data_IF_665607572928
#
_entry.id   IF_665607572928
#
_cell.length_a   1.000
_cell.length_b   1.000
_cell.length_c   1.000
_cell.angle_alpha   90.00
_cell.angle_beta   90.00
_cell.angle_gamma   90.00
#
_symmetry.space_group_name_H-M   'P 1'
#
loop_
_entity.id
_entity.type
_entity.pdbx_description
1 polymer ?
#
# COMPACT_ATOMS: atom_id res chain seq x y z
N UNK A 1 -9.13 -9.58 3.79
CA UNK A 1 -7.51 -9.36 3.41
C UNK A 1 -7.60 -8.01 3.03
N UNK A 2 -6.77 -7.38 3.81
CA UNK A 2 -5.76 -6.20 3.61
C UNK A 2 -4.36 -6.19 3.90
N UNK A 3 -3.85 -5.83 2.05
CA UNK A 3 -2.29 -6.17 2.53
C UNK A 3 -2.23 -4.14 2.03
N UNK A 4 -1.04 -4.23 2.55
CA UNK A 4 -0.46 -2.69 2.69
C UNK A 4 1.35 -2.82 1.96
N UNK A 5 1.28 -2.54 0.59
CA UNK A 5 2.70 -2.01 -0.06
C UNK A 5 3.02 -1.06 0.32
N UNK A 6 3.91 -0.44 1.41
CA UNK A 6 4.36 1.01 1.91
C UNK A 6 6.02 1.65 1.35
N UNK A 7 5.90 2.46 0.87
CA UNK A 7 7.14 3.23 0.37
C UNK A 7 7.67 3.95 1.92
N UNK A 8 8.97 3.19 1.76
CA UNK A 8 9.56 3.80 2.79
C UNK A 8 11.25 4.34 2.44
N UNK A 9 11.70 4.27 1.21
CA UNK A 9 12.27 5.20 0.30
C UNK A 9 12.40 6.39 1.26
N UNK A 10 13.18 7.33 1.27
CA UNK A 10 13.48 8.83 1.96
C UNK A 10 14.27 9.55 1.64
N UNK A 11 13.66 10.86 1.51
CA UNK A 11 14.14 12.29 1.08
C UNK A 11 13.13 13.24 2.93
N UNK A 12 14.07 13.85 3.22
CA UNK A 12 13.56 14.65 4.29
C UNK A 12 11.88 14.97 4.34
N UNK A 13 11.23 15.18 3.18
CA UNK A 13 10.33 15.12 3.07
C UNK A 13 9.43 13.79 3.43
N UNK A 14 10.05 12.83 3.67
CA UNK A 14 9.16 11.42 3.25
C UNK A 14 9.05 11.13 5.36
N UNK A 15 9.87 12.06 5.54
CA UNK A 15 9.44 11.84 7.47
C UNK A 15 7.94 12.17 7.57
N UNK A 16 7.86 13.61 7.20
CA UNK A 16 6.12 14.26 7.46
C UNK A 16 5.15 12.81 6.62
N UNK A 17 5.14 12.51 5.55
CA UNK A 17 4.30 11.93 5.01
C UNK A 17 4.24 10.48 5.50
N UNK A 18 5.77 10.06 6.05
CA UNK A 18 5.56 8.61 6.57
C UNK A 18 4.44 8.90 8.40
N UNK A 19 4.70 9.50 8.72
CA UNK A 19 3.61 10.23 9.76
C UNK A 19 1.86 10.00 9.44
N UNK A 20 1.71 10.74 8.60
CA UNK A 20 0.27 10.68 7.92
C UNK A 20 0.39 9.34 7.11
N UNK A 21 0.87 8.25 6.56
CA UNK A 21 0.75 7.55 6.43
C UNK A 21 0.81 6.34 7.25
N UNK A 22 1.37 5.86 8.25
CA UNK A 22 1.16 5.33 9.56
C UNK A 22 -0.17 5.76 9.99
N UNK A 23 -0.60 7.04 10.21
CA UNK A 23 -1.60 7.45 10.90
C UNK A 23 -2.97 6.60 9.80
N UNK A 24 -2.90 6.53 8.58
CA UNK A 24 -4.10 6.13 7.37
C UNK A 24 -3.53 4.89 7.85
N UNK A 25 -2.61 4.03 7.54
CA UNK A 25 -2.49 2.63 8.05
C UNK A 25 -2.84 2.07 8.93
N UNK A 26 -3.19 2.74 10.42
CA UNK A 26 -3.38 2.53 11.51
C UNK A 26 -5.03 2.96 11.83
N UNK A 27 -5.39 3.41 11.15
CA UNK A 27 -7.09 3.68 10.82
C UNK A 27 -7.39 2.56 10.33
N UNK A 28 -7.02 2.47 8.82
CA UNK A 28 -7.46 1.15 8.70
C UNK A 28 -7.51 -0.32 8.64
N UNK A 29 -6.26 -0.28 9.82
CA UNK A 29 -5.88 -1.20 10.49
C UNK A 29 -6.79 -1.60 11.56
N UNK A 30 -7.42 -0.69 12.24
CA UNK A 30 -8.03 -0.41 13.28
C UNK A 30 -9.48 -1.15 12.73
N UNK A 31 -10.48 -0.31 11.98
CA UNK A 31 -11.56 -0.76 10.59
C UNK A 31 -11.57 -2.13 9.99
N UNK A 32 -10.05 -2.79 9.83
CA UNK A 32 -10.03 -4.11 9.66
C UNK A 32 -10.28 -5.11 10.61
N UNK A 33 -9.95 -4.71 11.96
CA UNK A 33 -10.41 -5.48 13.21
C UNK A 33 -11.61 -5.24 13.59
N UNK A 34 -12.60 -4.10 13.32
CA UNK A 34 -13.56 -3.97 13.78
C UNK A 34 -14.37 -4.91 12.70
N UNK A 35 -13.97 -5.17 11.75
CA UNK A 35 -14.30 -6.54 10.90
C UNK A 35 -13.72 -7.79 10.55
N UNK A 36 -13.38 -8.09 11.49
CA UNK A 36 -12.09 -9.32 11.88
C UNK A 36 -11.46 -9.76 10.57
N UNK A 37 -10.96 -8.64 9.37
CA UNK A 37 -10.26 -9.01 8.40
C UNK A 37 -8.41 -9.02 8.93
N UNK A 38 -7.85 -10.15 8.29
CA UNK A 38 -6.62 -10.01 8.12
C UNK A 38 -5.83 -8.89 7.30
N UNK A 39 -5.02 -8.38 8.38
CA UNK A 39 -4.22 -7.00 7.72
C UNK A 39 -2.71 -8.27 7.86
N UNK A 40 -1.96 -7.48 6.32
CA UNK A 40 -0.52 -7.32 6.28
C UNK A 40 0.26 -6.37 5.52
N UNK A 41 1.55 -6.09 6.29
CA UNK A 41 1.95 -4.80 5.84
C UNK A 41 3.84 -5.62 4.62
N UNK A 42 3.88 -4.99 4.08
CA UNK A 42 4.71 -4.57 3.21
C UNK A 42 5.64 -3.57 3.15
N UNK A 43 6.67 -3.42 3.60
CA UNK A 43 7.69 -2.49 2.96
C UNK A 43 8.84 -2.57 1.68
N UNK A 44 8.85 -1.27 0.74
CA UNK A 44 9.86 -1.51 0.32
C UNK A 44 10.85 -0.34 0.10
N UNK A 45 12.21 -0.65 -0.04
CA UNK A 45 12.58 0.59 0.25
C UNK A 45 14.36 -0.27 -0.06
N UNK A 46 15.62 0.91 -0.41
CA UNK A 46 16.87 0.32 -0.74
C UNK A 46 17.19 -0.40 -1.89
N UNK A 47 17.26 -1.85 -1.73
CA UNK A 47 17.79 -3.00 -2.58
C UNK A 47 16.47 -3.44 -2.81
N UNK A 48 15.23 -3.77 -2.21
CA UNK A 48 13.95 -4.82 -2.26
C UNK A 48 12.91 -4.55 -1.59
N UNK A 49 11.63 -5.15 -1.52
CA UNK A 49 10.75 -5.24 -0.67
C UNK A 49 10.47 -6.52 0.78
N UNK A 50 9.85 -6.40 2.10
CA UNK A 50 9.88 -6.79 2.93
C UNK A 50 8.75 -6.86 3.56
N UNK A 51 8.36 -8.20 3.80
CA UNK A 51 7.03 -8.59 4.54
C UNK A 51 7.45 -8.40 5.71
N UNK A 52 7.06 -6.88 6.58
CA UNK A 52 7.35 -6.74 7.58
C UNK A 52 6.33 -7.32 8.75
N UNK A 53 4.71 -7.50 7.90
CA UNK A 53 3.71 -8.26 8.91
C UNK A 53 3.13 -9.25 7.62
N UNK A 54 3.55 -10.66 8.30
CA UNK A 54 2.68 -11.53 7.44
C UNK A 54 0.97 -11.35 8.14
N UNK A 55 0.20 -11.52 7.14
CA UNK A 55 -1.12 -11.29 7.11
C UNK A 55 -2.01 -11.99 8.03
N UNK A 56 -2.25 -11.25 9.01
CA UNK A 56 -2.78 -11.50 10.56
C UNK A 56 -4.11 -10.43 10.98
N UNK A 57 -4.77 -11.49 12.00
CA UNK A 57 -5.93 -10.47 12.93
C UNK A 57 -5.44 -9.62 14.00
N UNK A 58 -4.38 -9.42 14.46
CA UNK A 58 -3.93 -8.95 15.42
C UNK A 58 -3.40 -7.32 15.06
N UNK A 59 -3.90 -6.43 16.01
CA UNK A 59 -4.09 -4.80 15.71
C UNK A 59 -2.74 -4.87 16.35
N UNK A 60 -2.58 -4.98 17.48
CA UNK A 60 -1.21 -4.68 18.26
C UNK A 60 0.12 -5.21 17.49
N UNK A 61 -0.16 -6.53 17.11
CA UNK A 61 1.03 -6.54 15.90
C UNK A 61 1.56 -5.74 15.01
N UNK A 62 0.21 -5.40 13.90
CA UNK A 62 0.27 -4.39 12.72
C UNK A 62 0.89 -2.79 13.03
N UNK A 63 0.28 -2.69 14.66
CA UNK A 63 1.10 -1.34 15.01
C UNK A 63 2.25 -1.03 14.96
N UNK A 64 2.62 -2.35 16.17
CA UNK A 64 4.13 -2.18 16.83
C UNK A 64 5.25 -2.23 15.36
N UNK A 65 4.79 -3.10 14.54
CA UNK A 65 5.44 -3.21 13.20
C UNK A 65 5.39 -1.94 12.38
N UNK A 66 4.38 -1.29 11.98
CA UNK A 66 4.02 0.55 11.72
C UNK A 66 5.41 1.38 12.41
N UNK A 67 5.08 1.31 13.45
CA UNK A 67 6.06 2.21 14.28
C UNK A 67 7.54 2.09 14.45
N UNK A 68 7.88 0.90 14.18
CA UNK A 68 9.13 0.44 14.15
C UNK A 68 9.72 0.15 12.62
N UNK A 69 9.11 0.73 11.51
CA UNK A 69 9.30 0.72 10.37
C UNK A 69 10.13 1.63 9.94
N UNK A 70 11.26 0.88 8.95
CA UNK A 70 12.62 1.31 8.83
C UNK A 70 12.43 2.33 7.88
N UNK A 71 13.07 3.87 7.52
CA UNK A 71 12.61 4.91 6.59
C UNK A 71 13.87 4.67 5.92
N UNK A 72 13.90 5.42 4.60
CA UNK A 72 15.21 5.63 3.79
C UNK A 72 15.60 5.17 2.72
N UNK A 73 16.65 5.46 1.52
CA UNK A 73 17.26 4.49 0.56
C UNK A 73 16.04 4.69 -0.82
N UNK A 74 16.80 3.85 -1.73
CA UNK A 74 16.22 4.02 -3.21
C UNK A 74 14.78 3.46 -2.87
N UNK A 75 13.84 3.36 -4.02
CA UNK A 75 12.92 2.89 -4.08
C UNK A 75 12.27 1.59 -5.63
N UNK A 76 12.84 0.35 -4.64
CA UNK A 76 12.50 -0.77 -5.79
C UNK A 76 11.09 -1.14 -5.75
N UNK A 77 10.35 -0.09 -6.15
CA UNK A 77 8.33 -0.26 -6.21
C UNK A 77 8.44 -1.70 -7.31
N UNK A 78 9.26 -2.28 -8.13
CA UNK A 78 8.39 -3.64 -8.53
C UNK A 78 9.27 -4.70 -7.51
N UNK A 79 10.00 -4.74 -7.09
CA UNK A 79 10.19 -5.37 -5.86
C UNK A 79 9.26 -5.67 -4.77
N UNK A 80 8.41 -4.40 -4.69
CA UNK A 80 7.83 -4.27 -4.20
C UNK A 80 5.96 -4.85 -4.15
N UNK A 81 5.94 -4.62 -5.28
CA UNK A 81 4.77 -4.89 -6.24
C UNK A 81 5.28 -6.85 -6.30
N UNK A 82 5.98 -7.09 -6.42
CA UNK A 82 6.51 -8.57 -6.64
C UNK A 82 6.39 -8.96 -5.36
N UNK A 83 6.68 -8.71 -4.53
CA UNK A 83 6.13 -9.43 -2.86
C UNK A 83 4.71 -9.14 -2.49
N UNK A 84 4.27 -8.30 -3.42
CA UNK A 84 2.94 -8.33 -3.13
C UNK A 84 2.08 -9.20 -3.20
N UNK A 85 2.35 -9.43 -4.65
CA UNK A 85 1.61 -10.39 -5.58
C UNK A 85 1.70 -12.28 -4.97
N UNK A 86 2.97 -12.06 -4.62
CA UNK A 86 3.30 -13.43 -3.86
C UNK A 86 2.28 -13.84 -2.99
N UNK A 87 2.49 -12.60 -1.54
CA UNK A 87 1.72 -12.75 -0.84
C UNK A 87 0.50 -12.86 -0.73
N UNK A 88 -0.10 -12.32 -1.43
CA UNK A 88 -1.35 -12.77 -1.95
C UNK A 88 -1.74 -14.01 -2.45
N UNK A 89 -0.57 -14.61 -3.75
CA UNK A 89 -1.05 -15.74 -4.22
C UNK A 89 -0.79 -16.83 -2.84
N UNK A 90 0.57 -16.55 -1.75
CA UNK A 90 -0.10 -17.63 -0.90
C UNK A 90 -1.31 -17.62 -0.27
N UNK A 91 -1.58 -16.55 0.00
CA UNK A 91 -3.31 -16.36 0.74
C UNK A 91 -4.54 -16.65 0.20
N UNK A 92 -4.22 -16.31 -1.00
CA UNK A 92 -5.08 -17.12 -2.19
C UNK A 92 -5.84 -18.64 -1.85
N UNK A 93 -4.27 -19.32 -2.02
CA UNK A 93 -4.22 -20.91 -1.70
C UNK A 93 -4.56 -21.10 -0.71
N UNK A 94 -4.36 -20.80 0.74
CA UNK A 94 -5.48 -20.85 2.10
C UNK A 94 -6.93 -20.90 2.17
N UNK A 95 -7.33 -19.53 1.92
CA UNK A 95 -8.53 -19.37 1.57
C UNK A 95 -9.20 -18.80 -0.12
N UNK A 96 -9.56 -19.45 -0.90
CA UNK A 96 -9.95 -18.78 -2.22
C UNK A 96 -11.17 -18.23 -2.53
N UNK A 97 -11.66 -17.98 -1.33
CA UNK A 97 -12.77 -17.13 -1.34
C UNK A 97 -12.62 -15.77 -0.90
N UNK A 98 -11.75 -15.80 -0.20
CA UNK A 98 -11.25 -14.67 0.33
C UNK A 98 -10.65 -13.54 -0.98
N UNK A 99 -11.44 -12.46 -1.02
CA UNK A 99 -11.26 -11.03 -1.79
C UNK A 99 -10.57 -10.33 -0.76
N UNK A 100 -8.82 -9.87 -1.62
CA UNK A 100 -7.63 -9.16 -0.88
C UNK A 100 -8.30 -8.30 -1.27
N UNK A 101 -7.82 -7.24 -1.00
CA UNK A 101 -7.37 -5.86 -1.31
C UNK A 101 -5.86 -5.51 -1.17
N UNK A 102 -5.49 -4.67 -2.15
CA UNK A 102 -4.21 -4.17 -2.15
C UNK A 102 -3.71 -3.05 -1.86
N UNK A 103 -3.26 -2.14 -1.09
CA UNK A 103 -3.74 -0.93 -0.27
C UNK A 103 -1.72 0.19 -0.99
N UNK A 104 -1.33 0.78 -1.89
CA UNK A 104 -0.40 0.69 -2.76
C UNK A 104 -0.10 2.27 -1.86
N UNK A 105 0.86 2.56 -0.92
CA UNK A 105 1.63 3.83 -0.39
C UNK A 105 2.94 4.23 -0.99
N UNK A 106 2.51 5.36 -1.90
CA UNK A 106 3.67 5.97 -2.88
C UNK A 106 3.50 7.01 -3.49
N UNK A 107 5.03 7.58 -3.92
CA UNK A 107 4.63 8.92 -4.99
C UNK A 107 5.26 8.03 -6.00
N UNK A 108 4.49 6.47 -6.85
CA UNK A 108 4.78 6.32 -8.05
C UNK A 108 6.77 6.31 -8.68
N UNK A 109 7.69 6.68 -7.94
CA UNK A 109 8.83 7.02 -8.20
C UNK A 109 9.53 5.53 -8.08
N UNK A 110 10.31 5.17 -9.63
CA UNK A 110 11.54 3.74 -8.88
C UNK A 110 12.60 4.06 -9.44
N UNK A 111 13.44 4.27 -8.71
CA UNK A 111 15.16 4.37 -8.47
C UNK A 111 15.77 3.09 -8.76
N UNK A 112 15.40 2.15 -8.18
CA UNK A 112 15.88 0.72 -7.95
C UNK A 112 15.18 -0.65 -8.86
N UNK A 113 16.28 -1.22 -9.67
CA UNK A 113 15.17 -2.78 -10.37
C UNK A 113 14.67 -2.88 -11.36
N UNK A 114 13.87 -3.54 -11.72
CA UNK A 114 13.04 -3.31 -13.20
C UNK A 114 11.70 -3.04 -13.06
N UNK A 115 11.41 -1.92 -14.42
CA UNK A 115 10.39 -1.59 -14.93
C UNK A 115 9.10 -1.88 -14.46
N UNK A 116 8.21 -1.32 -12.67
CA UNK A 116 6.96 -2.14 -12.27
C UNK A 116 5.86 -1.98 -13.38
N UNK A 117 5.73 -1.44 -14.08
CA UNK A 117 4.64 -1.09 -15.21
C UNK A 117 4.08 -3.28 -16.05
N UNK A 118 5.80 -3.89 -15.95
CA UNK A 118 4.96 -5.24 -16.08
C UNK A 118 4.80 -5.58 -14.95
N UNK A 119 5.32 -5.72 -13.42
CA UNK A 119 4.45 -6.26 -12.74
C UNK A 119 2.88 -5.82 -12.20
N UNK A 120 2.97 -4.29 -12.32
CA UNK A 120 1.65 -3.98 -12.16
C UNK A 120 0.58 -4.54 -13.04
N UNK A 121 0.77 -4.87 -14.37
CA UNK A 121 0.48 -5.55 -15.54
C UNK A 121 -0.21 -7.54 -15.00
N UNK A 122 0.79 -7.59 -14.43
CA UNK A 122 0.37 -8.85 -13.67
C UNK A 122 -0.69 -9.21 -12.55
N UNK A 123 -0.33 -7.90 -11.88
CA UNK A 123 -1.27 -7.80 -10.74
C UNK A 123 -2.70 -7.40 -11.36
N UNK A 124 -3.21 -6.92 -12.01
CA UNK A 124 -4.57 -6.62 -12.73
C UNK A 124 -4.52 -7.59 -13.36
N UNK A 125 -4.21 -8.75 -13.96
CA UNK A 125 -4.10 -9.97 -14.82
C UNK A 125 -4.87 -10.77 -14.14
N UNK A 126 -4.11 -10.87 -12.48
CA UNK A 126 -4.58 -11.60 -11.15
C UNK A 126 -5.92 -11.26 -10.61
N UNK A 127 -6.45 -9.99 -11.03
CA UNK A 127 -7.28 -9.37 -10.81
C UNK A 127 -8.02 -9.65 -9.26
N UNK A 128 -7.41 -8.66 -8.73
CA UNK A 128 -6.47 -8.11 -7.33
C UNK A 128 -7.35 -6.65 -7.55
N UNK A 129 -8.46 -6.47 -6.44
CA UNK A 129 -8.89 -5.65 -6.21
C UNK A 129 -7.58 -4.29 -5.58
N UNK A 130 -7.31 -3.11 -5.91
CA UNK A 130 -5.92 -2.35 -5.98
C UNK A 130 -6.31 -0.94 -5.70
N UNK A 131 -6.07 -0.18 -4.62
CA UNK A 131 -6.41 1.62 -4.49
C UNK A 131 -4.31 2.06 -4.33
N UNK A 132 -4.36 3.03 -5.14
CA UNK A 132 -2.98 3.64 -4.65
C UNK A 132 -3.68 4.83 -4.20
N UNK A 133 -2.72 5.16 -3.23
CA UNK A 133 -2.30 6.17 -2.20
C UNK A 133 -1.28 6.87 -2.64
N UNK A 134 -1.87 8.91 -3.02
CA UNK A 134 -0.63 9.36 -3.86
C UNK A 134 -0.08 9.50 -2.08
N UNK A 135 1.32 9.51 -2.25
CA UNK A 135 2.11 10.66 -0.92
C UNK A 135 2.54 11.52 -1.65
N UNK A 136 2.69 11.70 -3.12
CA UNK A 136 3.26 12.90 -3.85
C UNK A 136 3.16 14.76 -3.22
N UNK A 137 4.51 14.87 -2.57
CA UNK A 137 4.20 16.24 -2.07
C UNK A 137 5.10 17.16 -2.89
N UNK A 138 4.62 18.56 -2.92
CA UNK A 138 5.37 19.58 -3.53
C UNK A 138 4.93 20.27 -4.65
N UNK A 139 5.53 21.57 -5.08
CA UNK A 139 4.67 22.18 -6.02
C UNK A 139 5.08 21.91 -7.90
N UNK A 140 6.04 21.08 -7.80
CA UNK A 140 6.32 20.10 -8.44
C UNK A 140 5.44 18.80 -8.57
N UNK A 141 4.51 18.36 -9.03
CA UNK A 141 3.88 17.00 -9.17
C UNK A 141 4.29 16.01 -10.76
N UNK A 142 4.93 15.41 -10.41
CA UNK A 142 5.42 13.94 -11.50
C UNK A 142 4.08 13.22 -12.11
N UNK A 143 3.14 13.08 -11.38
CA UNK A 143 2.21 12.02 -11.09
C UNK A 143 1.97 10.77 -11.34
N UNK A 144 2.75 9.95 -11.26
CA UNK A 144 3.71 8.84 -11.24
C UNK A 144 2.96 7.63 -10.94
N UNK A 145 2.05 8.43 -9.32
CA UNK A 145 1.72 7.35 -8.55
C UNK A 145 -0.15 6.81 -9.74
N UNK A 146 -0.56 8.07 -10.24
CA UNK A 146 -1.65 8.02 -10.94
C UNK A 146 -1.24 7.15 -12.41
N UNK A 147 -0.32 7.12 -12.81
CA UNK A 147 0.17 6.36 -13.89
C UNK A 147 0.40 4.80 -13.04
N UNK A 148 0.65 4.37 -12.37
CA UNK A 148 0.88 3.15 -11.58
C UNK A 148 -0.54 2.97 -11.31
N UNK A 149 -1.55 3.63 -10.78
CA UNK A 149 -2.41 3.48 -10.58
C UNK A 149 -3.69 2.91 -12.23
N UNK A 150 -3.54 3.75 -13.40
CA UNK A 150 -3.59 3.18 -14.89
C UNK A 150 -3.01 1.81 -14.69
N UNK A 151 -1.90 1.39 -14.64
CA UNK A 151 -1.24 0.10 -15.25
C UNK A 151 -2.04 -0.63 -14.27
N UNK A 152 -2.31 -0.63 -12.61
CA UNK A 152 -2.98 -1.74 -12.04
C UNK A 152 -4.44 -1.75 -12.26
N UNK A 153 -5.36 -0.90 -13.01
CA UNK A 153 -6.33 -0.79 -12.86
C UNK A 153 -7.11 -0.44 -11.58
N UNK A 154 -6.27 0.43 -10.96
CA UNK A 154 -6.24 0.61 -9.22
C UNK A 154 -7.36 2.17 -9.38
N UNK A 155 -8.31 2.40 -8.06
CA UNK A 155 -8.39 3.50 -7.53
C UNK A 155 -7.63 3.86 -7.20
N UNK A 156 -7.45 5.53 -7.60
CA UNK A 156 -6.31 6.36 -7.11
C UNK A 156 -6.83 7.65 -6.34
N UNK A 157 -5.93 7.94 -5.70
CA UNK A 157 -6.47 8.52 -3.98
C UNK A 157 -5.02 9.59 -3.94
N UNK A 158 -5.39 10.68 -3.35
CA UNK A 158 -4.24 11.65 -3.26
C UNK A 158 -4.08 11.99 -1.67
N UNK A 159 -3.05 11.84 -0.76
CA UNK A 159 -2.93 11.90 0.47
C UNK A 159 -3.23 13.47 0.90
N UNK A 160 -3.19 14.72 -0.02
CA UNK A 160 -3.21 15.67 0.07
C UNK A 160 -4.81 16.52 0.23
N UNK A 161 -4.90 15.82 -0.55
CA UNK A 161 -6.48 15.92 -0.52
C UNK A 161 -7.25 15.47 0.59
N UNK A 162 -6.94 14.21 1.10
CA UNK A 162 -6.97 13.75 2.47
C UNK A 162 -7.10 14.23 3.85
N UNK A 163 -5.95 15.16 3.72
CA UNK A 163 -4.92 15.76 5.01
C UNK A 163 -5.74 16.37 5.87
N UNK A 164 -6.83 16.95 5.01
CA UNK A 164 -7.90 17.96 5.78
C UNK A 164 -8.93 17.27 6.17
N UNK A 165 -8.93 15.90 5.81
CA UNK A 165 -10.40 15.14 6.20
C UNK A 165 -9.27 14.05 6.70
N UNK A 166 -10.25 13.92 7.91
CA UNK A 166 -9.92 12.65 8.94
C UNK A 166 -9.51 11.18 8.10
N UNK A 167 -8.16 10.46 8.75
CA UNK A 167 -8.31 9.07 8.52
C UNK A 167 -9.19 8.07 8.03
N UNK A 168 -10.68 8.66 8.10
CA UNK A 168 -12.06 8.22 8.48
C UNK A 168 -12.35 7.78 6.89
N UNK A 169 -11.69 8.93 6.01
CA UNK A 169 -12.72 9.19 4.56
C UNK A 169 -11.55 8.11 3.57
N UNK A 170 -10.34 7.85 3.90
CA UNK A 170 -9.49 6.88 3.49
C UNK A 170 -10.41 5.42 3.66
N UNK A 171 -10.40 5.30 4.85
CA UNK A 171 -11.32 4.40 5.21
C UNK A 171 -12.50 3.85 4.37
N UNK A 172 -13.71 4.95 4.39
CA UNK A 172 -14.49 5.11 3.29
C UNK A 172 -14.19 4.95 1.62
N UNK A 173 -13.10 5.48 1.44
CA UNK A 173 -13.16 5.20 0.20
C UNK A 173 -12.66 4.04 -0.18
N UNK A 174 -12.03 3.23 0.32
CA UNK A 174 -11.60 1.92 0.42
C UNK A 174 -12.79 1.26 1.10
N UNK A 175 -13.54 1.77 1.34
CA UNK A 175 -14.66 0.65 1.68
C UNK A 175 -15.88 0.52 0.58
N UNK A 176 -15.51 1.87 -0.44
CA UNK A 176 -16.87 1.95 -1.40
C UNK A 176 -16.01 1.07 -2.15
N UNK A 177 -14.58 0.65 -2.73
CA UNK A 177 -14.71 0.10 -3.14
C UNK A 177 -14.67 -1.46 -2.97
N UNK A 178 -14.61 -1.82 -2.00
CA UNK A 178 -14.23 -3.11 -1.48
C UNK A 178 -16.74 -4.07 -1.65
N UNK A 179 -16.89 -3.05 -1.75
CA UNK A 179 -18.42 -3.01 -1.95
C UNK A 179 -18.85 -3.60 -3.52
N UNK A 180 -18.05 -2.76 -4.78
CA UNK A 180 -18.20 -2.73 -5.58
C UNK A 180 -17.39 -3.72 -6.80
N UNK A 181 -15.86 -4.42 -5.79
CA UNK A 181 -15.32 -5.44 -6.54
C UNK A 181 -15.18 -6.91 -5.93
#
# INVERSE_FOLDING_TARGET
>A
LVLFLVDASGSMAARRRMEAVKGAVLSLLLDAYQRRDKVGLICFRGAGAQLLLPPTSSVDAAARRLETMPAGGRTPLAAGLAEARATLARERLRDPRRRPLLVIVTDGRHTQGSDPAMMAARLRGDNVACVVIDCEAGPVRLGLAGVLAQALGAQYLNLQELGDLSAGMITDSVRAYRKVA
#
